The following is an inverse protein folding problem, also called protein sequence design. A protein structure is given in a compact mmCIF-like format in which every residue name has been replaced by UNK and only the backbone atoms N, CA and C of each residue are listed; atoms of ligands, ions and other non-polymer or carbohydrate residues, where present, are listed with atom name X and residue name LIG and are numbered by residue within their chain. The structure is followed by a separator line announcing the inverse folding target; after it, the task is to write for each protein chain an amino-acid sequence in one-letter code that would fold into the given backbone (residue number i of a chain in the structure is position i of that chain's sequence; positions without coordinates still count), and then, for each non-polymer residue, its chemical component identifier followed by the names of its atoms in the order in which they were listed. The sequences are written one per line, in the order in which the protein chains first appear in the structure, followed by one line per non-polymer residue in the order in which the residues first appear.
data_IF_660505450426
#
_entry.id   IF_660505450426
#
_cell.length_a   1.000
_cell.length_b   1.000
_cell.length_c   1.000
_cell.angle_alpha   90.00
_cell.angle_beta   90.00
_cell.angle_gamma   90.00
#
_symmetry.space_group_name_H-M   'P 1'
#
loop_
_entity.id
_entity.type
_entity.pdbx_description
1 polymer ?
#
# COMPACT_ATOMS: atom_id res chain seq x y z
N UNK A 1 10.00 27.30 -61.41
CA UNK A 1 10.58 26.58 -59.96
C UNK A 1 10.24 27.13 -58.76
N UNK A 2 9.44 26.76 -58.38
CA UNK A 2 8.88 27.93 -56.72
C UNK A 2 9.31 26.67 -55.85
N UNK A 3 10.34 26.57 -55.42
CA UNK A 3 10.80 25.62 -53.75
C UNK A 3 9.75 26.55 -52.63
N UNK A 4 8.81 25.33 -52.62
CA UNK A 4 8.22 25.30 -50.80
C UNK A 4 9.26 24.90 -50.04
N UNK A 5 9.49 25.77 -49.13
CA UNK A 5 10.21 25.48 -47.45
C UNK A 5 9.23 25.51 -46.75
N UNK A 6 8.88 23.93 -46.42
CA UNK A 6 7.99 23.64 -45.51
C UNK A 6 8.72 23.56 -44.11
N UNK A 7 7.94 24.56 -43.39
CA UNK A 7 8.47 24.76 -41.49
C UNK A 7 7.84 24.17 -40.97
N UNK A 8 8.96 22.59 -40.20
CA UNK A 8 8.18 21.81 -39.20
C UNK A 8 8.29 22.42 -38.28
N UNK A 9 7.34 22.58 -37.38
CA UNK A 9 6.79 23.75 -35.93
C UNK A 9 6.56 22.17 -35.41
N UNK A 10 7.89 21.67 -34.37
CA UNK A 10 8.25 21.16 -33.67
C UNK A 10 7.65 21.93 -32.57
N UNK A 11 6.26 21.35 -31.99
CA UNK A 11 5.69 21.69 -30.61
C UNK A 11 6.65 20.75 -29.35
N UNK A 12 7.27 21.60 -29.22
CA UNK A 12 8.02 21.36 -27.75
C UNK A 12 6.99 20.83 -26.45
N UNK A 13 6.47 20.31 -26.39
CA UNK A 13 5.51 20.01 -24.93
C UNK A 13 6.72 19.84 -23.49
N UNK A 14 6.71 21.16 -23.39
CA UNK A 14 7.18 21.64 -21.74
C UNK A 14 6.50 19.94 -20.87
N UNK A 15 7.00 19.14 -20.84
CA UNK A 15 6.33 18.63 -19.31
C UNK A 15 6.36 19.24 -18.26
N UNK A 16 5.62 20.07 -17.96
CA UNK A 16 5.59 20.39 -16.71
C UNK A 16 5.97 19.37 -15.41
N UNK A 17 7.15 19.64 -14.92
CA UNK A 17 7.42 18.29 -13.63
C UNK A 17 5.97 18.70 -12.86
N UNK A 18 4.97 18.42 -12.36
CA UNK A 18 4.29 17.99 -11.13
C UNK A 18 4.96 17.52 -10.15
N UNK A 19 4.31 18.08 -8.96
CA UNK A 19 4.92 17.86 -7.68
C UNK A 19 3.76 17.35 -6.97
N UNK A 20 4.05 16.49 -5.96
CA UNK A 20 3.00 15.78 -5.20
C UNK A 20 2.77 16.60 -4.08
N UNK A 21 1.67 17.13 -4.04
CA UNK A 21 0.85 17.77 -2.59
C UNK A 21 0.88 16.86 -1.53
N UNK A 22 1.20 17.44 -0.43
CA UNK A 22 1.17 16.48 0.87
C UNK A 22 -0.03 16.82 1.91
N UNK A 23 -0.53 16.29 2.46
CA UNK A 23 -1.84 16.98 3.42
C UNK A 23 -1.26 15.62 4.34
N UNK A 24 -1.62 16.21 5.98
CA UNK A 24 -1.56 15.67 6.80
C UNK A 24 -3.61 15.49 7.41
N UNK A 25 -3.84 14.56 7.51
CA UNK A 25 -5.39 14.37 8.07
C UNK A 25 -5.68 13.73 9.03
N UNK A 26 -7.02 13.67 9.79
CA UNK A 26 -7.37 13.25 10.64
C UNK A 26 -8.87 12.55 10.39
N UNK A 27 -9.10 11.41 10.49
CA UNK A 27 -10.25 10.86 9.89
C UNK A 27 -10.95 10.69 11.31
N UNK A 28 -11.76 11.16 12.03
CA UNK A 28 -12.83 11.11 13.07
C UNK A 28 -13.44 9.85 14.16
N UNK A 29 -13.08 9.51 14.92
CA UNK A 29 -13.84 8.61 15.40
C UNK A 29 -14.90 8.26 15.34
N UNK A 30 -15.32 7.04 14.88
CA UNK A 30 -16.78 6.62 15.09
C UNK A 30 -17.39 5.18 15.36
N UNK A 31 -18.78 4.65 15.15
CA UNK A 31 -18.85 3.86 15.95
C UNK A 31 -17.93 2.26 15.08
N UNK A 32 -17.72 2.87 14.39
CA UNK A 32 -16.24 1.45 13.63
C UNK A 32 -14.62 1.70 14.04
N UNK A 33 -14.13 2.79 14.93
CA UNK A 33 -13.27 2.95 15.49
C UNK A 33 -12.64 3.76 15.52
N UNK A 34 -11.56 3.89 16.61
CA UNK A 34 -11.28 5.39 17.03
C UNK A 34 -10.51 6.00 16.32
N UNK A 35 -10.31 7.38 16.59
CA UNK A 35 -9.81 8.21 15.50
C UNK A 35 -8.44 7.58 14.74
N UNK A 36 -8.44 8.10 13.46
CA UNK A 36 -6.87 7.63 12.88
C UNK A 36 -6.53 8.67 12.31
N UNK A 37 -5.37 8.53 11.88
CA UNK A 37 -4.50 9.66 11.11
C UNK A 37 -4.16 9.13 9.75
N UNK A 38 -4.01 9.63 8.69
CA UNK A 38 -3.45 9.39 7.38
C UNK A 38 -2.95 10.67 6.60
N UNK A 39 -1.96 10.26 5.58
CA UNK A 39 -0.99 11.28 4.26
C UNK A 39 -2.03 11.14 3.80
N UNK A 40 -1.79 12.12 2.93
CA UNK A 40 -2.83 12.04 1.51
C UNK A 40 -1.54 13.08 0.83
N UNK A 41 -1.52 12.16 -0.73
CA UNK A 41 -0.52 13.06 -1.50
C UNK A 41 -1.67 13.05 -2.99
N UNK A 42 -1.37 14.25 -3.81
CA UNK A 42 -2.18 15.01 -4.54
C UNK A 42 -1.32 15.28 -5.37
N UNK A 43 -2.18 15.36 -6.66
CA UNK A 43 -1.61 15.88 -7.88
C UNK A 43 -1.04 17.35 -7.73
N UNK A 44 -0.54 18.24 -8.02
CA UNK A 44 0.35 19.88 -7.33
C UNK A 44 1.12 20.27 -8.86
N UNK A 45 0.95 21.44 -9.04
CA UNK A 45 1.24 22.39 -10.50
C UNK A 45 2.21 22.74 -10.13
N UNK A 46 2.82 23.02 -8.81
CA UNK A 46 4.60 23.51 -8.08
C UNK A 46 5.22 22.37 -7.92
N UNK A 47 6.52 23.23 -8.35
CA UNK A 47 8.23 22.18 -8.60
C UNK A 47 8.34 21.68 -6.85
N UNK A 48 8.60 20.28 -7.13
CA UNK A 48 8.81 19.28 -5.48
C UNK A 48 9.88 19.86 -4.56
N UNK A 49 9.74 20.00 -3.65
CA UNK A 49 10.50 20.68 -2.56
C UNK A 49 10.74 19.29 -1.61
N UNK A 50 12.14 19.16 -1.16
CA UNK A 50 12.27 18.18 -0.32
C UNK A 50 11.58 18.60 1.12
N UNK A 51 10.58 17.68 1.77
CA UNK A 51 10.03 17.79 3.34
C UNK A 51 10.41 16.88 4.16
N UNK A 52 11.05 17.19 5.42
CA UNK A 52 11.15 16.62 6.06
C UNK A 52 10.04 16.27 6.97
N UNK A 53 10.21 14.60 7.11
CA UNK A 53 8.84 14.76 7.86
C UNK A 53 9.40 13.56 9.22
N UNK A 54 9.79 13.70 10.56
CA UNK A 54 10.64 12.84 11.24
C UNK A 54 11.59 12.32 10.20
N UNK A 55 11.81 11.06 10.51
CA UNK A 55 13.17 10.55 9.65
C UNK A 55 12.97 10.48 8.37
N UNK A 56 11.80 10.70 7.92
CA UNK A 56 11.33 10.51 6.41
C UNK A 56 11.89 12.17 5.50
N UNK A 57 12.36 11.80 4.70
CA UNK A 57 12.45 12.67 3.29
C UNK A 57 11.40 12.82 1.82
N UNK A 58 10.67 13.65 2.36
CA UNK A 58 9.76 13.29 1.06
C UNK A 58 9.53 14.36 -0.29
N UNK A 59 9.36 14.05 -1.27
CA UNK A 59 9.58 14.70 -2.78
C UNK A 59 8.21 15.63 -2.76
N UNK A 60 7.44 16.41 -2.27
CA UNK A 60 6.71 17.44 -2.26
C UNK A 60 6.18 18.65 -1.63
N UNK A 61 5.26 19.25 -1.98
CA UNK A 61 5.09 20.50 -0.83
C UNK A 61 3.65 20.41 -0.24
N UNK A 62 3.91 21.29 0.94
CA UNK A 62 3.07 20.77 2.15
C UNK A 62 1.93 21.53 1.40
N UNK A 63 0.79 20.99 1.87
CA UNK A 63 -1.04 21.59 1.60
C UNK A 63 -0.69 22.24 0.47
N UNK A 64 -0.50 21.92 -0.88
CA UNK A 64 -1.10 22.33 -2.27
C UNK A 64 -2.14 21.54 -2.29
N UNK A 65 -2.34 23.07 -3.30
CA UNK A 65 -4.22 22.74 -3.99
C UNK A 65 -4.32 21.79 -4.70
N UNK A 66 -4.87 20.62 -4.42
CA UNK A 66 -4.96 19.66 -5.95
C UNK A 66 -5.20 20.19 -7.19
N UNK A 67 -4.32 19.55 -7.99
CA UNK A 67 -4.85 19.81 -9.02
C UNK A 67 -5.64 18.79 -9.98
N UNK A 68 -6.50 19.14 -10.93
CA UNK A 68 -7.18 18.01 -11.90
C UNK A 68 -8.49 17.59 -10.91
N UNK A 69 -9.67 17.13 -11.87
CA UNK A 69 -11.02 16.72 -11.09
C UNK A 69 -11.41 15.35 -11.65
N UNK A 70 -12.21 14.25 -10.71
CA UNK A 70 -12.05 12.60 -11.70
C UNK A 70 -11.09 11.68 -11.09
N UNK A 71 -9.94 12.38 -10.18
CA UNK A 71 -8.71 11.45 -10.05
C UNK A 71 -8.99 10.54 -9.66
N UNK A 72 -8.32 9.41 -9.82
CA UNK A 72 -8.50 8.09 -9.27
C UNK A 72 -7.67 8.20 -7.89
N UNK A 73 -8.25 7.30 -6.69
CA UNK A 73 -7.63 7.57 -5.69
C UNK A 73 -6.67 5.88 -5.67
N UNK A 74 -6.31 6.11 -5.02
CA UNK A 74 -5.05 5.06 -4.32
C UNK A 74 -5.19 4.56 -2.75
N UNK A 75 -5.27 3.47 -2.03
CA UNK A 75 -5.35 3.58 -0.89
C UNK A 75 -4.20 3.04 -0.47
N UNK A 76 -3.12 3.09 0.69
CA UNK A 76 -1.53 2.53 1.39
C UNK A 76 -2.11 1.73 2.76
N UNK A 77 -1.93 0.44 2.80
CA UNK A 77 -2.00 -0.39 3.88
C UNK A 77 -0.43 -0.74 4.23
N UNK A 78 0.31 -0.01 5.06
CA UNK A 78 2.05 -0.45 5.36
C UNK A 78 1.48 -1.97 6.47
N UNK A 79 2.76 -2.23 6.83
CA UNK A 79 2.84 -3.35 7.55
C UNK A 79 2.72 -3.57 9.01
N UNK A 80 3.07 -4.35 9.71
CA UNK A 80 2.64 -4.62 11.01
C UNK A 80 3.91 -3.43 11.82
N UNK A 81 3.57 -2.50 12.57
CA UNK A 81 4.01 -1.53 13.34
C UNK A 81 4.84 -0.59 12.00
N UNK A 82 4.35 -0.55 11.09
CA UNK A 82 4.82 0.35 10.14
C UNK A 82 4.43 1.74 10.10
N UNK A 83 4.23 2.74 9.29
CA UNK A 83 3.49 4.20 9.12
C UNK A 83 3.26 4.63 7.77
N UNK A 84 2.25 5.41 8.13
CA UNK A 84 2.08 5.62 6.57
C UNK A 84 3.23 7.03 5.32
N UNK A 85 4.20 6.53 6.14
CA UNK A 85 5.48 7.34 5.63
C UNK A 85 6.17 6.47 4.39
N UNK A 86 5.55 5.00 4.95
CA UNK A 86 6.50 3.76 4.95
C UNK A 86 6.81 3.21 3.38
N UNK A 87 6.23 4.06 2.53
CA UNK A 87 6.04 4.00 0.54
C UNK A 87 5.31 4.77 0.21
N UNK A 88 5.99 6.10 1.11
CA UNK A 88 6.10 7.68 -0.09
C UNK A 88 6.54 7.85 -1.14
N UNK A 89 7.67 7.03 -1.73
CA UNK A 89 7.63 6.98 -3.20
C UNK A 89 6.74 6.76 -4.15
N UNK A 90 5.92 5.52 -3.65
CA UNK A 90 5.20 4.91 -4.19
C UNK A 90 4.47 6.25 -4.56
N UNK A 91 3.43 6.39 -3.39
CA UNK A 91 2.40 7.93 -3.42
C UNK A 91 3.11 8.78 -3.78
N UNK A 92 4.48 9.42 -4.22
CA UNK A 92 4.50 10.37 -4.55
C UNK A 92 4.53 10.30 -6.06
N UNK A 93 5.04 9.09 -6.68
CA UNK A 93 4.62 8.52 -8.18
C UNK A 93 3.43 8.66 -8.48
N UNK A 94 2.72 8.02 -7.89
CA UNK A 94 0.77 8.01 -8.07
C UNK A 94 0.89 9.59 -8.28
N UNK A 95 1.07 10.37 -7.52
CA UNK A 95 0.20 11.66 -7.37
C UNK A 95 0.73 12.68 -8.85
N UNK A 96 2.67 12.53 -9.01
CA UNK A 96 2.97 12.75 -9.53
C UNK A 96 2.22 12.51 -11.17
N UNK A 97 1.47 11.55 -10.91
CA UNK A 97 0.92 10.68 -12.49
C UNK A 97 -0.94 11.34 -12.36
N UNK A 98 -1.13 11.79 -11.61
CA UNK A 98 -2.49 12.33 -11.57
C UNK A 98 -3.40 11.44 -10.55
N UNK A 99 -2.88 10.89 -9.82
CA UNK A 99 -3.50 9.86 -8.91
C UNK A 99 -4.07 10.83 -7.39
N UNK A 100 -4.58 11.02 -7.32
CA UNK A 100 -4.91 10.78 -4.90
C UNK A 100 -4.39 10.09 -4.43
N UNK A 101 -3.52 9.94 -3.30
CA UNK A 101 -2.85 8.60 -2.89
C UNK A 101 -3.53 9.10 -1.54
N UNK A 102 -4.31 8.22 -0.29
CA UNK A 102 -4.21 8.31 0.92
C UNK A 102 -3.51 7.09 1.80
N UNK A 103 -2.40 7.09 2.25
CA UNK A 103 -2.01 6.30 2.93
C UNK A 103 -2.54 6.58 5.08
N UNK A 104 -3.14 5.29 5.26
CA UNK A 104 -3.24 5.05 6.60
C UNK A 104 -2.35 5.07 8.04
N UNK A 105 -2.89 5.29 8.93
CA UNK A 105 -2.07 5.22 10.25
C UNK A 105 -2.98 4.27 10.92
N UNK A 106 -2.82 2.94 10.92
CA UNK A 106 -3.77 2.20 11.90
C UNK A 106 -3.63 2.05 13.43
N UNK A 107 -4.55 1.95 14.30
CA UNK A 107 -4.21 2.24 15.58
C UNK A 107 -4.44 0.98 16.11
N UNK A 108 -3.16 1.11 17.21
CA UNK A 108 -2.58 0.36 17.95
C UNK A 108 -1.45 -0.86 17.04
N UNK A 109 -1.27 -0.54 15.69
CA UNK A 109 -0.52 -1.47 15.01
C UNK A 109 0.61 -0.23 13.90
N UNK A 110 1.11 0.44 14.84
CA UNK A 110 1.71 1.53 14.01
C UNK A 110 2.99 1.69 14.82
N UNK A 111 3.96 2.21 13.81
CA UNK A 111 5.36 2.58 14.61
C UNK A 111 5.37 3.54 15.77
N UNK A 112 4.05 4.26 15.73
CA UNK A 112 4.21 5.18 17.65
C UNK A 112 3.32 4.38 18.22
N UNK A 113 2.52 3.55 18.00
CA UNK A 113 1.37 2.88 19.07
C UNK A 113 1.36 1.47 18.42
N UNK A 114 1.87 0.29 19.33
CA UNK A 114 2.16 -1.12 18.74
C UNK A 114 1.52 -1.86 19.98
N UNK A 115 0.55 -1.24 20.72
CA UNK A 115 -0.79 -1.83 22.16
C UNK A 115 -1.31 -2.70 21.27
N UNK A 116 -1.48 -3.17 20.25
CA UNK A 116 -2.90 -4.25 19.81
C UNK A 116 -1.84 -4.98 18.94
N UNK A 117 -0.69 -4.44 18.32
CA UNK A 117 0.05 -5.01 17.30
C UNK A 117 0.50 -6.58 17.12
N UNK A 118 -0.16 -7.25 18.10
CA UNK A 118 0.09 -8.78 18.61
C UNK A 118 -1.47 -9.03 19.11
N UNK A 119 -2.05 -8.47 18.62
CA UNK A 119 -3.84 -8.89 18.82
C UNK A 119 -4.10 -9.48 17.46
N UNK A 120 -5.00 -10.54 17.49
CA UNK A 120 -5.85 -11.13 16.30
C UNK A 120 -6.96 -10.09 15.79
N UNK A 121 -7.23 -9.25 16.52
CA UNK A 121 -8.32 -8.36 16.23
C UNK A 121 -7.70 -7.48 15.13
N UNK A 122 -6.76 -7.06 15.04
CA UNK A 122 -6.55 -6.05 14.34
C UNK A 122 -5.95 -6.76 13.04
N UNK A 123 -6.35 -7.97 12.83
CA UNK A 123 -6.59 -8.39 11.44
C UNK A 123 -7.84 -8.21 11.24
N UNK A 124 -8.74 -8.32 12.02
CA UNK A 124 -10.53 -7.96 11.47
C UNK A 124 -10.59 -6.40 10.98
N UNK A 125 -9.75 -5.42 12.35
CA UNK A 125 -10.40 -4.31 12.45
C UNK A 125 -9.35 -3.58 10.92
N UNK A 126 -8.08 -3.76 10.76
CA UNK A 126 -7.41 -3.22 9.01
C UNK A 126 -7.94 -3.20 8.46
N UNK A 127 -8.65 -3.62 7.83
CA UNK A 127 -10.14 -4.06 6.79
C UNK A 127 -11.08 -3.01 7.04
N UNK A 128 -11.53 -2.60 8.72
CA UNK A 128 -12.62 -1.81 8.24
C UNK A 128 -11.75 -0.54 8.47
N UNK A 129 -10.62 -0.44 8.83
CA UNK A 129 -10.27 1.14 9.26
C UNK A 129 -9.91 1.60 7.27
N UNK A 130 -9.41 0.73 6.77
CA UNK A 130 -9.28 1.54 5.32
C UNK A 130 -11.12 1.29 4.35
N UNK A 131 -11.87 0.78 4.82
CA UNK A 131 -12.62 1.25 4.59
C UNK A 131 -13.52 2.61 5.05
N UNK A 132 -13.20 3.10 6.31
CA UNK A 132 -13.27 4.31 6.65
C UNK A 132 -12.34 4.95 6.25
N UNK A 133 -11.05 4.68 5.85
CA UNK A 133 -10.31 5.72 5.23
C UNK A 133 -11.13 6.01 3.49
N UNK A 134 -11.36 5.22 2.86
CA UNK A 134 -12.16 5.09 1.57
C UNK A 134 -13.24 6.30 1.99
N UNK A 135 -14.31 6.22 3.04
CA UNK A 135 -15.59 6.72 2.96
C UNK A 135 -15.21 8.01 3.55
N UNK A 136 -13.89 8.40 4.23
CA UNK A 136 -13.64 9.97 4.33
C UNK A 136 -12.75 10.69 3.35
N UNK A 137 -12.42 9.51 2.54
CA UNK A 137 -11.61 10.47 0.93
C UNK A 137 -12.76 10.91 0.73
N UNK A 138 -14.15 9.94 -0.17
CA UNK A 138 -14.85 10.31 -0.99
C UNK A 138 -16.03 11.09 -0.34
N UNK A 139 -16.54 11.24 1.16
CA UNK A 139 -17.36 11.82 1.44
C UNK A 139 -16.96 13.12 2.04
N UNK A 140 -15.73 13.11 3.04
CA UNK A 140 -15.00 14.23 4.03
C UNK A 140 -13.71 15.13 4.18
N UNK A 141 -12.98 14.38 2.82
CA UNK A 141 -11.53 15.44 2.85
C UNK A 141 -11.91 16.04 2.02
N UNK A 142 -10.85 17.44 2.27
CA UNK A 142 -10.65 18.50 1.03
C UNK A 142 -11.03 18.39 -0.32
N UNK A 143 -10.69 17.30 -1.00
CA UNK A 143 -10.25 16.79 -2.24
C UNK A 143 -11.77 15.52 -2.76
N UNK A 144 -12.39 15.69 -1.77
CA UNK A 144 -14.02 14.54 -2.32
C UNK A 144 -14.39 14.66 -3.43
N UNK A 145 -14.49 15.98 -3.75
CA UNK A 145 -15.33 16.70 -4.91
C UNK A 145 -14.61 16.02 -6.08
N UNK A 146 -12.92 16.11 -6.04
CA UNK A 146 -11.94 15.64 -7.36
C UNK A 146 -11.66 14.10 -7.43
N UNK A 147 -12.14 13.58 -6.41
CA UNK A 147 -12.06 12.04 -6.64
C UNK A 147 -12.87 11.12 -7.04
N UNK A 148 -12.68 10.59 -8.31
CA UNK A 148 -13.96 9.23 -9.04
C UNK A 148 -14.10 7.72 -8.20
N UNK A 149 -15.39 8.26 -7.62
CA UNK A 149 -15.16 6.92 -6.97
C UNK A 149 -15.19 5.56 -7.27
N UNK A 150 -14.97 5.59 -8.74
CA UNK A 150 -15.60 4.37 -9.86
C UNK A 150 -14.25 3.78 -9.95
N UNK A 151 -13.10 4.83 -9.90
CA UNK A 151 -11.66 4.52 -9.52
C UNK A 151 -10.64 4.15 -8.75
N UNK A 152 -10.89 2.85 -7.74
CA UNK A 152 -10.38 3.19 -6.63
C UNK A 152 -9.22 2.05 -7.07
N UNK A 153 -8.28 1.97 -6.34
CA UNK A 153 -6.55 1.12 -6.28
C UNK A 153 -6.54 0.82 -4.79
N UNK A 154 -5.69 -0.05 -4.73
CA UNK A 154 -5.09 0.00 -3.43
C UNK A 154 -3.81 -0.69 -3.40
N UNK A 155 -2.98 -0.52 -2.31
CA UNK A 155 -1.63 -0.91 -2.07
C UNK A 155 -1.64 -1.36 -0.83
N UNK A 156 -0.65 -2.51 -0.68
CA UNK A 156 -0.73 -3.18 0.83
C UNK A 156 0.76 -3.84 1.21
N UNK A 157 1.57 -3.46 1.75
CA UNK A 157 2.62 -4.62 2.25
C UNK A 157 2.43 -5.47 3.34
N UNK A 158 3.12 -6.65 3.50
CA UNK A 158 3.26 -7.64 4.59
C UNK A 158 1.82 -7.66 5.28
N UNK A 159 1.45 -7.06 6.28
CA UNK A 159 0.34 -7.37 7.38
C UNK A 159 -0.99 -6.15 5.94
N UNK A 160 -0.48 -5.31 5.33
CA UNK A 160 -1.68 -4.43 4.66
C UNK A 160 -1.43 -5.59 3.40
N UNK A 161 -0.88 -6.20 2.63
CA UNK A 161 -0.85 -7.03 1.75
C UNK A 161 -2.22 -8.29 1.97
N UNK A 162 -2.17 -8.82 3.31
CA UNK A 162 -2.73 -9.53 3.88
C UNK A 162 -4.37 -8.55 4.08
N UNK A 163 -4.63 -7.32 4.69
CA UNK A 163 -5.45 -6.35 4.39
C UNK A 163 -6.22 -6.45 3.10
N UNK A 164 -5.21 -6.09 2.40
CA UNK A 164 -5.74 -6.16 0.82
C UNK A 164 -6.69 -7.33 -0.06
N UNK A 165 -5.98 -8.92 0.04
CA UNK A 165 -6.70 -9.77 0.33
C UNK A 165 -8.02 -9.94 0.89
N UNK A 166 -7.99 -9.56 2.07
CA UNK A 166 -9.59 -9.62 2.89
C UNK A 166 -10.49 -8.48 2.29
N UNK A 167 -9.73 -7.52 1.73
CA UNK A 167 -10.98 -6.58 1.18
C UNK A 167 -11.13 -6.77 -0.05
N UNK A 168 -10.08 -7.82 -0.79
CA UNK A 168 -10.94 -8.18 -2.74
C UNK A 168 -12.02 -9.34 -1.98
N UNK A 169 -12.12 -9.95 -0.90
CA UNK A 169 -12.58 -10.67 -1.06
C UNK A 169 -12.53 -12.23 -0.36
N UNK A 170 -11.38 -12.03 0.04
CA UNK A 170 -10.48 -13.40 0.61
C UNK A 170 -11.25 -13.63 2.50
N UNK A 171 -10.93 -14.73 2.76
CA UNK A 171 -11.30 -14.86 4.09
C UNK A 171 -10.42 -16.01 4.99
N UNK A 172 -9.51 -15.60 5.59
CA UNK A 172 -8.38 -16.50 6.19
C UNK A 172 -9.02 -17.16 6.95
N UNK A 173 -7.94 -18.22 7.06
CA UNK A 173 -7.94 -19.25 8.20
C UNK A 173 -6.98 -19.59 9.23
N UNK A 174 -6.85 -18.92 10.03
CA UNK A 174 -6.10 -18.55 11.23
C UNK A 174 -5.73 -20.14 11.91
N UNK A 175 -6.65 -20.85 11.91
CA UNK A 175 -6.23 -22.63 12.44
C UNK A 175 -5.62 -23.26 11.83
N UNK A 176 -5.73 -23.18 9.83
CA UNK A 176 -5.00 -24.47 9.75
C UNK A 176 -4.04 -23.83 8.78
N UNK A 177 -3.93 -22.19 8.68
CA UNK A 177 -2.64 -21.12 8.28
C UNK A 177 -1.52 -21.79 8.85
N UNK A 178 0.11 -22.16 8.20
CA UNK A 178 1.23 -21.69 9.01
C UNK A 178 1.55 -20.48 9.60
N UNK A 179 0.62 -20.06 10.34
CA UNK A 179 1.19 -18.76 11.05
C UNK A 179 2.51 -19.32 11.54
N UNK A 180 3.30 -18.26 11.32
CA UNK A 180 4.29 -18.34 11.81
C UNK A 180 4.38 -18.21 13.63
N UNK A 181 4.25 -18.64 14.14
CA UNK A 181 4.33 -18.58 16.02
C UNK A 181 5.80 -18.40 16.45
N UNK A 182 6.80 -17.95 16.28
CA UNK A 182 8.39 -18.20 16.78
C UNK A 182 8.72 -17.99 18.45
N UNK A 183 7.34 -17.29 18.96
CA UNK A 183 7.59 -17.38 20.19
C UNK A 183 5.64 -18.02 20.67
N UNK A 184 5.75 -19.04 20.89
CA UNK A 184 4.28 -19.05 21.72
C UNK A 184 3.65 -18.50 23.12
N UNK A 185 4.24 -17.46 23.21
CA UNK A 185 3.93 -16.70 24.74
C UNK A 185 2.97 -15.59 23.74
N UNK A 186 3.23 -15.18 22.46
CA UNK A 186 2.45 -13.84 22.05
C UNK A 186 1.32 -13.98 22.08
N UNK A 187 0.20 -13.23 21.86
CA UNK A 187 -1.30 -12.89 22.49
C UNK A 187 -1.45 -13.57 21.01
N UNK A 188 -1.46 -13.15 19.91
CA UNK A 188 -2.43 -14.08 18.97
C UNK A 188 -1.80 -14.98 18.64
N UNK A 189 -0.65 -15.95 19.28
CA UNK A 189 -0.24 -17.59 18.79
C UNK A 189 -1.07 -17.88 20.23
N UNK A 190 -1.15 -17.45 21.07
CA UNK A 190 -2.60 -18.14 22.15
C UNK A 190 -3.89 -18.27 21.82
N UNK A 191 -4.20 -17.41 21.03
CA UNK A 191 -5.55 -16.63 20.52
C UNK A 191 -5.60 -17.86 19.81
N UNK A 192 -4.93 -17.88 18.78
CA UNK A 192 -5.26 -19.50 17.29
C UNK A 192 -5.27 -20.53 18.19
N UNK A 193 -4.03 -20.73 19.26
CA UNK A 193 -4.39 -21.97 20.29
C UNK A 193 -5.44 -22.22 20.67
N UNK A 194 -6.61 -21.21 21.17
CA UNK A 194 -7.78 -21.29 22.07
C UNK A 194 -8.92 -21.31 21.13
N UNK A 195 -8.63 -21.18 19.86
CA UNK A 195 -9.31 -20.82 18.97
C UNK A 195 -10.15 -19.53 18.89
N UNK A 196 -9.68 -18.91 19.57
CA UNK A 196 -10.16 -17.48 19.78
C UNK A 196 -10.08 -16.35 18.01
N UNK A 197 -10.42 -17.44 17.37
CA UNK A 197 -10.71 -16.57 16.22
C UNK A 197 -11.49 -16.44 15.39
N UNK A 198 -12.02 -15.08 14.44
CA UNK A 198 -12.46 -14.38 14.29
C UNK A 198 -13.71 -15.70 13.45
N UNK A 199 -15.09 -15.71 13.60
CA UNK A 199 -16.02 -16.78 13.06
C UNK A 199 -16.73 -16.39 11.73
N UNK A 200 -17.24 -15.10 11.83
CA UNK A 200 -17.78 -14.11 10.72
C UNK A 200 -16.66 -13.58 9.47
N UNK A 201 -17.45 -13.73 8.17
CA UNK A 201 -16.75 -13.00 7.27
C UNK A 201 -15.97 -11.38 7.72
N UNK A 202 -14.64 -11.20 7.11
CA UNK A 202 -14.27 -9.98 7.54
C UNK A 202 -14.82 -9.01 6.28
N UNK A 203 -14.28 -7.72 6.71
CA UNK A 203 -14.68 -6.51 5.88
C UNK A 203 -14.38 -6.31 4.43
N UNK A 204 -14.91 -6.64 3.49
CA UNK A 204 -14.67 -6.76 2.00
C UNK A 204 -15.33 -4.98 1.76
N UNK A 205 -14.79 -4.67 0.42
CA UNK A 205 -14.86 -3.33 0.14
C UNK A 205 -14.76 -3.52 -1.77
N UNK A 206 -16.12 -3.57 -2.18
CA UNK A 206 -15.87 -3.57 -3.64
C UNK A 206 -15.66 -2.58 -4.94
N UNK A 207 -15.63 -1.56 -4.09
CA UNK A 207 -15.55 -0.33 -4.32
C UNK A 207 -14.32 -0.31 -4.93
N UNK A 208 -13.06 -1.19 -4.13
CA UNK A 208 -11.68 -1.04 -4.42
C UNK A 208 -11.91 -2.07 -6.03
N UNK A 209 -11.00 -1.42 -6.64
CA UNK A 209 -10.99 -2.35 -8.39
C UNK A 209 -9.70 -2.66 -8.45
N UNK A 210 -8.69 -2.91 -7.96
CA UNK A 210 -7.16 -3.11 -8.69
C UNK A 210 -6.04 -3.09 -7.30
N UNK A 211 -5.66 -4.20 -7.02
CA UNK A 211 -4.62 -4.09 -5.39
C UNK A 211 -3.58 -4.44 -5.83
N UNK A 212 -2.51 -4.00 -5.37
CA UNK A 212 -0.83 -4.30 -5.46
C UNK A 212 -0.47 -4.72 -4.23
N UNK A 213 -0.16 -6.20 -3.86
CA UNK A 213 0.21 -6.55 -3.05
C UNK A 213 1.95 -6.82 -3.09
N UNK A 214 2.63 -6.23 -2.07
CA UNK A 214 3.86 -6.18 -1.36
C UNK A 214 4.30 -7.43 -0.39
N UNK A 215 4.77 -8.51 -0.63
CA UNK A 215 5.34 -9.37 0.25
C UNK A 215 4.18 -9.50 1.43
N UNK A 216 2.52 -10.45 0.71
CA UNK A 216 1.66 -10.21 1.80
C UNK A 216 1.76 -10.98 2.64
N UNK A 217 1.49 -10.76 4.09
CA UNK A 217 1.43 -11.85 5.03
C UNK A 217 -0.18 -12.69 4.72
N UNK A 218 0.34 -14.44 4.49
CA UNK A 218 -0.24 -15.38 3.88
C UNK A 218 -1.25 -16.05 5.60
N UNK A 219 -2.65 -15.62 5.36
CA UNK A 219 -3.48 -16.71 6.32
C UNK A 219 -4.04 -17.52 5.11
N UNK A 220 -4.26 -18.02 4.22
CA UNK A 220 -5.13 -18.00 2.87
C UNK A 220 -4.76 -19.53 2.56
N UNK A 221 -5.18 -20.42 3.23
CA UNK A 221 -4.09 -21.66 2.85
C UNK A 221 -4.38 -22.52 1.56
N UNK A 222 -5.72 -22.49 1.49
CA UNK A 222 -6.64 -23.37 0.44
C UNK A 222 -7.42 -22.27 -0.44
N UNK A 223 -7.63 -22.61 -1.63
CA UNK A 223 -8.06 -22.26 -3.17
C UNK A 223 -9.66 -21.68 -2.34
N UNK A 224 -10.41 -21.95 -1.36
CA UNK A 224 -11.82 -21.99 -0.89
C UNK A 224 -11.43 -20.68 0.03
N UNK A 225 -10.09 -20.46 0.86
CA UNK A 225 -10.04 -18.97 1.91
C UNK A 225 -10.09 -17.55 0.24
N UNK A 226 -9.88 -18.02 -0.71
CA UNK A 226 -9.60 -16.67 -1.74
C UNK A 226 -10.81 -16.98 -2.82
N UNK A 227 -11.60 -17.94 -3.06
CA UNK A 227 -12.74 -17.91 -3.92
C UNK A 227 -13.34 -16.84 -4.72
N UNK A 228 -13.38 -15.82 -3.53
CA UNK A 228 -14.41 -14.50 -3.61
C UNK A 228 -13.33 -13.58 -4.27
N UNK A 229 -12.06 -13.45 -4.83
CA UNK A 229 -11.61 -12.39 -5.02
C UNK A 229 -11.29 -12.47 -6.54
N UNK A 230 -11.93 -11.48 -7.12
CA UNK A 230 -11.88 -11.70 -8.37
C UNK A 230 -11.55 -10.07 -9.48
N UNK A 231 -11.19 -9.26 -8.10
CA UNK A 231 -10.42 -8.12 -8.92
C UNK A 231 -8.98 -8.34 -9.25
N UNK A 232 -8.35 -7.53 -10.53
CA UNK A 232 -7.19 -7.66 -10.69
C UNK A 232 -6.18 -7.35 -10.00
N UNK A 233 -5.17 -8.07 -9.49
CA UNK A 233 -3.97 -8.21 -8.67
C UNK A 233 -3.04 -8.59 -8.90
N UNK A 234 -1.90 -7.57 -9.08
CA UNK A 234 0.00 -7.75 -9.06
C UNK A 234 0.39 -8.12 -7.67
N UNK A 235 1.14 -9.25 -7.69
CA UNK A 235 1.40 -9.97 -6.09
C UNK A 235 2.87 -9.76 -6.50
N UNK A 236 3.67 -9.17 -5.55
CA UNK A 236 5.33 -9.04 -5.47
C UNK A 236 5.95 -9.72 -4.43
N UNK A 237 6.60 -11.25 -4.83
CA UNK A 237 7.17 -11.44 -3.58
C UNK A 237 9.03 -11.53 -3.50
N UNK A 238 9.37 -11.19 -2.38
CA UNK A 238 10.90 -11.27 -1.96
C UNK A 238 11.35 -12.83 -2.12
N UNK A 239 12.67 -12.92 -2.88
CA UNK A 239 13.35 -14.37 -3.13
C UNK A 239 13.64 -15.07 -1.09
N UNK A 240 13.94 -13.71 -0.77
CA UNK A 240 14.93 -14.45 0.82
C UNK A 240 13.45 -14.64 2.14
N UNK A 241 12.69 -13.99 1.81
CA UNK A 241 11.17 -13.57 2.56
C UNK A 241 11.81 -13.08 4.41
N UNK A 242 11.44 -13.49 5.52
CA UNK A 242 11.57 -12.84 6.29
C UNK A 242 10.75 -11.94 7.26
N UNK A 243 10.74 -11.61 8.18
CA UNK A 243 9.33 -11.52 9.11
C UNK A 243 8.12 -11.58 9.16
N UNK A 244 8.00 -13.24 9.04
CA UNK A 244 7.05 -14.11 9.08
C UNK A 244 6.51 -14.10 7.51
N UNK A 245 7.02 -14.17 6.58
CA UNK A 245 6.71 -14.37 5.29
C UNK A 245 8.10 -15.25 4.90
N UNK A 246 7.49 -16.31 4.45
CA UNK A 246 8.03 -17.34 4.18
C UNK A 246 8.52 -17.54 2.40
N UNK A 247 9.27 -17.51 1.64
CA UNK A 247 9.36 -17.34 0.53
C UNK A 247 8.56 -18.11 -0.63
N UNK A 248 8.21 -19.33 -0.04
CA UNK A 248 7.33 -20.56 -0.67
C UNK A 248 5.92 -19.66 -0.44
N UNK A 249 5.31 -19.15 0.64
CA UNK A 249 3.52 -18.95 0.12
C UNK A 249 3.26 -18.00 -0.29
N UNK A 250 4.20 -17.18 -0.99
CA UNK A 250 3.98 -15.59 -1.64
C UNK A 250 3.47 -16.61 -3.26
N UNK A 251 4.52 -17.35 -3.97
CA UNK A 251 3.82 -18.32 -5.24
C UNK A 251 2.95 -18.97 -5.09
N UNK A 252 2.74 -19.50 -3.51
CA UNK A 252 1.59 -20.79 -3.46
C UNK A 252 0.20 -19.95 -3.55
N UNK A 253 0.20 -18.65 -3.12
CA UNK A 253 -0.87 -17.73 -2.45
C UNK A 253 -1.20 -17.32 -4.12
N UNK A 254 -0.41 -17.16 -4.92
CA UNK A 254 -0.68 -16.68 -6.49
C UNK A 254 -1.58 -17.27 -7.11
N UNK A 255 -0.65 -18.87 -6.69
CA UNK A 255 -1.47 -20.08 -7.38
C UNK A 255 -2.23 -20.43 -6.93
N UNK A 256 -3.45 -19.71 -5.68
CA UNK A 256 -4.80 -20.23 -5.19
C UNK A 256 -5.73 -19.43 -5.84
N UNK A 257 -5.03 -18.12 -6.12
CA UNK A 257 -5.79 -17.25 -6.47
C UNK A 257 -7.16 -17.82 -7.93
N UNK A 258 -8.16 -17.09 -8.33
CA UNK A 258 -9.55 -17.33 -9.12
C UNK A 258 -8.98 -16.89 -10.43
N UNK A 259 -8.06 -16.02 -10.59
CA UNK A 259 -7.67 -15.02 -11.23
C UNK A 259 -6.49 -15.29 -11.38
N UNK A 260 -5.59 -15.12 -12.54
CA UNK A 260 -3.84 -15.66 -12.58
C UNK A 260 -3.56 -13.86 -12.04
N UNK A 261 -2.99 -13.78 -11.00
CA UNK A 261 -2.37 -12.65 -10.90
C UNK A 261 -1.30 -12.13 -11.53
N UNK A 262 -0.89 -10.71 -11.80
CA UNK A 262 0.61 -10.37 -12.45
C UNK A 262 1.61 -10.54 -11.02
N UNK A 263 2.61 -11.41 -11.25
CA UNK A 263 3.26 -11.91 -10.23
C UNK A 263 4.76 -11.41 -10.58
N UNK A 264 5.29 -11.53 -9.59
CA UNK A 264 7.07 -10.60 -10.01
C UNK A 264 7.62 -11.47 -8.85
N UNK A 265 8.69 -12.11 -8.70
CA UNK A 265 9.89 -12.42 -7.79
C UNK A 265 10.37 -11.38 -7.96
N UNK A 266 11.01 -10.54 -6.62
CA UNK A 266 12.10 -9.85 -6.64
C UNK A 266 13.66 -10.40 -5.87
N UNK A 267 14.45 -10.58 -6.71
CA UNK A 267 15.81 -11.93 -6.75
C UNK A 267 16.83 -10.50 -5.53
N UNK A 268 17.11 -11.45 -4.68
CA UNK A 268 18.10 -11.33 -3.76
C UNK A 268 17.41 -10.00 -2.71
N UNK A 269 15.84 -10.02 -2.69
CA UNK A 269 15.09 -9.25 -1.58
C UNK A 269 14.98 -9.94 -0.63
N UNK A 270 15.41 -9.12 0.24
CA UNK A 270 14.27 -9.76 1.93
C UNK A 270 12.95 -9.02 1.99
N UNK A 271 12.28 -9.25 3.00
CA UNK A 271 10.83 -8.64 2.95
C UNK A 271 10.91 -7.23 3.65
N UNK A 272 11.97 -6.63 3.92
CA UNK A 272 11.58 -5.03 4.10
C UNK A 272 12.68 -4.10 3.28
N UNK A 273 13.12 -4.90 2.04
CA UNK A 273 13.03 -4.28 0.58
C UNK A 273 12.08 -3.71 0.06
N UNK A 274 10.68 -4.01 0.25
CA UNK A 274 9.65 -3.08 -0.18
C UNK A 274 9.54 -1.65 0.56
N UNK A 275 10.58 -1.79 2.05
CA UNK A 275 9.72 -0.34 2.44
C UNK A 275 10.53 1.32 1.40
N UNK A 276 10.14 2.01 1.18
CA UNK A 276 11.02 2.97 0.71
C UNK A 276 12.26 3.33 0.91
N UNK A 277 13.08 3.30 -0.06
CA UNK A 277 14.29 3.78 0.19
C UNK A 277 14.48 4.78 1.28
N UNK A 278 15.39 4.00 2.53
CA UNK A 278 15.88 4.71 3.60
C UNK A 278 16.77 6.06 3.99
N UNK A 279 16.33 7.44 4.21
CA UNK A 279 16.94 7.98 4.57
C UNK A 279 17.98 7.89 5.50
N UNK A 280 19.41 8.73 5.93
CA UNK A 280 20.01 8.55 6.86
C UNK A 280 19.52 8.55 7.77
N UNK A 281 18.69 9.44 8.37
CA UNK A 281 18.12 9.17 9.52
C UNK A 281 17.23 8.26 10.01
N UNK A 282 16.47 7.45 9.28
CA UNK A 282 15.96 6.53 9.29
C UNK A 282 16.72 4.91 9.35
N UNK A 283 18.23 4.97 8.81
CA UNK A 283 19.17 4.27 8.78
C UNK A 283 19.65 4.26 10.45
N UNK A 284 19.66 5.08 11.26
CA UNK A 284 19.64 4.96 12.58
C UNK A 284 19.00 4.96 13.29
N UNK A 285 17.53 5.19 13.28
CA UNK A 285 16.66 4.97 14.09
C UNK A 285 16.03 3.55 13.88
N UNK A 286 15.72 2.92 12.69
CA UNK A 286 15.06 2.07 12.17
C UNK A 286 16.18 0.91 11.63
N UNK A 287 17.66 0.61 11.71
CA UNK A 287 18.29 0.28 10.63
C UNK A 287 18.24 -1.40 10.56
N UNK A 288 17.14 -2.23 11.13
CA UNK A 288 16.82 -3.70 11.09
C UNK A 288 15.80 -3.29 9.80
N UNK A 289 15.07 -2.35 9.01
CA UNK A 289 14.06 -2.18 7.75
C UNK A 289 14.54 -1.86 6.92
N UNK A 290 16.29 -0.98 7.22
CA UNK A 290 17.27 -0.18 5.80
C UNK A 290 18.13 -1.18 5.80
N UNK A 291 18.26 -2.52 6.44
CA UNK A 291 19.54 -3.47 5.58
C UNK A 291 19.06 -4.22 4.36
N UNK A 292 19.68 -3.91 3.22
CA UNK A 292 19.64 -5.13 2.23
C UNK A 292 20.77 -5.99 2.47
N UNK A 293 19.80 -7.46 1.54
CA UNK A 293 21.18 -8.13 1.19
C UNK A 293 22.39 -7.84 -0.01
N UNK A 294 23.28 -8.08 0.28
CA UNK A 294 24.56 -8.20 -0.46
C UNK A 294 24.74 -7.85 -1.70
N UNK A 295 24.69 -6.31 -2.14
CA UNK A 295 24.47 -6.09 -3.66
C UNK A 295 22.83 -6.15 -4.50
N UNK A 296 22.00 -6.08 -3.09
CA UNK A 296 20.22 -5.55 -3.24
C UNK A 296 20.46 -4.03 -3.86
N UNK A 297 20.00 -3.17 -4.77
CA UNK A 297 20.19 -1.83 -5.34
C UNK A 297 18.24 -1.38 -5.00
N UNK A 298 17.98 -1.16 -3.38
CA UNK A 298 16.69 -0.67 -3.18
C UNK A 298 16.43 0.65 -4.26
N UNK A 299 17.11 1.37 -4.27
CA UNK A 299 16.70 2.73 -4.95
C UNK A 299 16.62 2.01 -6.30
N UNK A 300 16.97 1.27 -7.27
CA UNK A 300 16.43 0.77 -8.46
C UNK A 300 15.37 0.03 -8.59
N UNK A 301 15.34 -0.98 -7.33
CA UNK A 301 14.18 -1.76 -7.04
C UNK A 301 12.75 -0.85 -7.03
N UNK A 302 12.95 -0.06 -6.13
CA UNK A 302 11.82 1.12 -6.17
C UNK A 302 11.29 1.81 -7.10
N UNK A 303 12.00 1.75 -8.04
CA UNK A 303 12.08 2.48 -9.17
C UNK A 303 11.22 1.95 -10.50
N UNK A 304 11.29 0.61 -10.01
CA UNK A 304 10.79 -0.62 -11.10
C UNK A 304 9.36 -1.00 -10.82
N UNK A 305 9.27 -0.69 -9.14
CA UNK A 305 8.02 -1.28 -8.79
C UNK A 305 7.14 -0.08 -8.65
N UNK A 306 7.43 1.10 -8.39
CA UNK A 306 6.63 2.36 -8.37
C UNK A 306 5.93 2.30 -9.99
N UNK A 307 7.34 2.04 -11.24
CA UNK A 307 6.70 2.24 -12.63
C UNK A 307 5.67 1.09 -13.00
N UNK A 308 5.90 -0.57 -12.36
CA UNK A 308 5.28 -1.10 -12.56
C UNK A 308 3.38 -1.05 -11.90
N UNK A 309 3.90 -0.79 -10.84
CA UNK A 309 2.87 -0.58 -10.01
C UNK A 309 1.17 0.78 -10.51
N UNK A 310 1.75 1.39 -11.14
CA UNK A 310 1.56 2.66 -12.10
C UNK A 310 0.87 2.21 -12.94
N UNK A 311 2.04 1.51 -13.60
CA UNK A 311 1.15 0.93 -15.01
C UNK A 311 -0.14 -0.17 -14.87
N UNK A 312 0.29 -0.68 -13.85
CA UNK A 312 -0.78 -1.78 -13.51
C UNK A 312 -2.14 -0.88 -12.74
N UNK A 313 -2.02 0.04 -12.38
CA UNK A 313 -3.35 0.93 -11.71
C UNK A 313 -3.91 1.62 -13.32
N UNK A 314 -3.34 2.16 -14.02
CA UNK A 314 -3.72 2.46 -15.42
C UNK A 314 -4.43 1.80 -16.28
N UNK A 315 -3.95 0.54 -16.04
CA UNK A 315 -4.59 -1.25 -17.08
C UNK A 315 -5.70 -1.26 -16.13
N UNK A 316 -6.03 -0.37 -15.34
CA UNK A 316 -7.27 -1.29 -14.50
C UNK A 316 -8.18 -0.54 -13.53
N UNK A 317 -7.88 0.51 -13.74
CA UNK A 317 -8.89 2.33 -12.97
C UNK A 317 -8.70 2.74 -14.06
N UNK A 318 -10.02 2.44 -14.80
CA UNK A 318 -10.70 3.02 -16.11
C UNK A 318 -12.14 3.41 -15.96
#
# INVERSE_FOLDING_TARGET
MKTWLSVVLLCLSATVAHAAGIKFVRIPADASGPEMKAVVWTPCADAAQTLTVGPFELKGLRDCPTLGDKLPLVVISHGHGGTPLGHHDLAETLADAGYVVAAINHPGDNALDMSRAADIQEFVERPVDIKRLVDYMLANSADATRIDPARIGFFGFSRGGYTGLVLAGANPDFVHAEVACPDPTWPICRQIRNGDVPKAPLTHDPRIKAYVLADPFDEFPTADTVKNVHAPIQIWGSEAGGDGVEPATIPALAGLLPQRPEFHVVRNAAHFAFIAPCSDALKKMAPRVCVDAGGFDRVAFHQTLDAKALAFFRANLH
#
